data_IF_467605813787
#
_entry.id   IF_467605813787
#
_cell.length_a   1.000
_cell.length_b   1.000
_cell.length_c   1.000
_cell.angle_alpha   90.00
_cell.angle_beta   90.00
_cell.angle_gamma   90.00
#
_symmetry.space_group_name_H-M   'P 1'
#
loop_
_entity.id
_entity.type
_entity.pdbx_description
1 polymer ?
#
# COMPACT_ATOMS: atom_id res chain seq x y z
N UNK A 1 37.83 -25.89 1.68
CA UNK A 1 37.54 -25.01 0.28
C UNK A 1 35.87 -25.44 0.49
N UNK A 2 34.96 -24.77 0.41
CA UNK A 2 33.38 -24.38 0.70
C UNK A 2 33.34 -24.43 -0.60
N UNK A 3 33.02 -25.87 -1.25
CA UNK A 3 32.82 -25.61 -2.91
C UNK A 3 31.21 -26.37 -3.63
N UNK A 4 30.69 -27.11 -2.21
CA UNK A 4 29.99 -28.21 -2.22
C UNK A 4 28.58 -28.11 -2.58
N UNK A 5 27.99 -27.22 -2.19
CA UNK A 5 26.10 -26.79 -2.67
C UNK A 5 26.08 -26.09 -3.80
N UNK A 6 27.11 -24.71 -3.96
CA UNK A 6 26.49 -24.24 -5.32
C UNK A 6 26.90 -25.01 -6.94
N UNK A 7 28.15 -25.30 -6.65
CA UNK A 7 28.99 -26.75 -7.88
C UNK A 7 27.94 -27.56 -8.02
N UNK A 8 27.24 -28.35 -7.10
CA UNK A 8 26.10 -29.80 -7.68
C UNK A 8 24.84 -29.00 -7.80
N UNK A 9 24.28 -27.48 -7.67
CA UNK A 9 23.27 -27.16 -8.15
C UNK A 9 23.58 -26.76 -9.84
N UNK A 10 24.76 -26.60 -9.29
CA UNK A 10 25.15 -26.12 -11.42
C UNK A 10 25.43 -27.15 -12.18
N UNK A 11 25.81 -27.83 -11.71
CA UNK A 11 25.88 -29.54 -12.24
C UNK A 11 24.64 -30.05 -12.71
N UNK A 12 23.77 -30.14 -11.56
CA UNK A 12 22.55 -30.48 -11.63
C UNK A 12 21.66 -29.68 -12.61
N UNK A 13 21.67 -28.18 -12.45
CA UNK A 13 21.00 -27.23 -13.37
C UNK A 13 21.47 -27.16 -14.75
N UNK A 14 22.18 -27.66 -15.03
CA UNK A 14 23.21 -27.90 -16.54
C UNK A 14 22.43 -29.09 -17.61
N UNK A 15 21.76 -29.89 -16.76
CA UNK A 15 21.40 -30.53 -17.24
C UNK A 15 20.37 -30.23 -18.16
N UNK A 16 19.76 -30.38 -19.61
CA UNK A 16 18.57 -29.97 -20.52
C UNK A 16 17.52 -29.86 -19.78
N UNK A 17 17.14 -30.75 -18.78
CA UNK A 17 15.95 -31.22 -18.46
C UNK A 17 15.54 -30.48 -16.94
N UNK A 18 16.66 -30.67 -16.51
CA UNK A 18 16.41 -29.52 -15.09
C UNK A 18 16.29 -28.28 -15.42
N UNK A 19 17.10 -27.68 -16.35
CA UNK A 19 17.31 -26.17 -16.93
C UNK A 19 15.81 -26.31 -17.45
N UNK A 20 15.58 -26.97 -17.99
CA UNK A 20 13.80 -26.40 -18.71
C UNK A 20 12.69 -26.40 -17.53
N UNK A 21 13.15 -27.66 -16.51
CA UNK A 21 12.31 -27.32 -15.25
C UNK A 21 12.50 -26.26 -14.46
N UNK A 22 13.68 -25.83 -14.25
CA UNK A 22 13.83 -24.76 -13.55
C UNK A 22 13.72 -23.49 -14.23
N UNK A 23 13.52 -23.61 -15.51
CA UNK A 23 13.00 -22.18 -16.34
C UNK A 23 11.81 -22.00 -16.03
N UNK A 24 11.04 -22.95 -16.09
CA UNK A 24 9.78 -22.95 -15.90
C UNK A 24 9.01 -22.54 -14.29
N UNK A 25 9.55 -23.18 -13.56
CA UNK A 25 9.09 -22.71 -12.23
C UNK A 25 9.36 -21.40 -12.18
N UNK A 26 10.94 -21.33 -12.38
CA UNK A 26 11.51 -19.51 -12.18
C UNK A 26 10.47 -18.98 -13.06
N UNK A 27 9.81 -19.11 -14.30
CA UNK A 27 8.78 -18.20 -14.95
C UNK A 27 7.25 -18.11 -14.19
N UNK A 28 6.96 -19.09 -13.34
CA UNK A 28 5.98 -19.47 -12.49
C UNK A 28 6.16 -18.47 -11.40
N UNK A 29 7.14 -18.37 -10.51
CA UNK A 29 7.18 -18.20 -9.07
C UNK A 29 7.21 -16.47 -9.06
N UNK A 30 7.00 -15.24 -10.73
CA UNK A 30 6.80 -14.32 -10.04
C UNK A 30 5.19 -14.22 -10.19
N UNK A 31 4.63 -14.66 -11.07
CA UNK A 31 2.75 -14.95 -10.52
C UNK A 31 1.98 -15.61 -9.24
N UNK A 32 3.60 -16.18 -8.85
CA UNK A 32 2.88 -16.71 -7.31
C UNK A 32 3.33 -15.79 -6.38
N UNK A 33 4.06 -14.66 -6.95
CA UNK A 33 4.29 -13.11 -5.40
C UNK A 33 3.17 -12.19 -6.16
N UNK A 34 3.18 -12.28 -7.19
CA UNK A 34 1.69 -11.38 -7.72
C UNK A 34 0.59 -11.87 -6.66
N UNK A 35 0.35 -13.04 -6.81
CA UNK A 35 -1.06 -13.71 -6.20
C UNK A 35 -0.78 -13.27 -4.69
N UNK A 36 -0.08 -13.57 -4.37
CA UNK A 36 1.03 -13.50 -2.50
C UNK A 36 0.05 -11.89 -2.04
N UNK A 37 1.02 -11.16 -2.77
CA UNK A 37 0.64 -9.91 -2.84
C UNK A 37 -0.92 -9.28 -2.49
N UNK A 38 -1.63 -10.21 -3.66
CA UNK A 38 -2.96 -9.38 -4.05
C UNK A 38 -3.79 -9.91 -3.22
N UNK A 39 -3.79 -11.07 -2.67
CA UNK A 39 -4.74 -11.78 -1.97
C UNK A 39 -4.33 -11.09 -0.15
N UNK A 40 -3.00 -10.92 0.30
CA UNK A 40 -2.19 -9.88 1.24
C UNK A 40 -3.89 -8.55 0.97
N UNK A 41 -3.48 -7.98 0.05
CA UNK A 41 -4.13 -6.56 0.33
C UNK A 41 -5.28 -6.73 0.04
N UNK A 42 -6.43 -7.59 -0.58
CA UNK A 42 -7.65 -8.01 -0.42
C UNK A 42 -7.90 -8.17 1.06
N UNK A 43 -7.44 -9.06 2.08
CA UNK A 43 -7.78 -9.46 3.11
C UNK A 43 -7.61 -7.57 4.15
N UNK A 44 -6.57 -7.26 3.66
CA UNK A 44 -6.33 -5.84 4.44
C UNK A 44 -7.22 -4.79 3.84
N UNK A 45 -7.61 -4.58 2.93
CA UNK A 45 -8.77 -4.15 2.63
C UNK A 45 -9.86 -4.22 3.26
N UNK A 46 -10.68 -5.54 3.48
CA UNK A 46 -11.52 -5.67 4.19
C UNK A 46 -11.44 -5.92 5.40
N UNK A 47 -10.48 -6.05 6.19
CA UNK A 47 -10.33 -5.87 7.42
C UNK A 47 -10.18 -4.21 7.63
N UNK A 48 -9.87 -3.95 7.12
CA UNK A 48 -9.96 -1.99 7.38
C UNK A 48 -11.57 -1.77 7.21
N UNK A 49 -11.83 -2.14 5.72
CA UNK A 49 -13.47 -1.75 5.64
C UNK A 49 -14.68 -2.35 7.05
N UNK A 50 -14.15 -3.58 7.47
CA UNK A 50 -14.63 -3.79 8.57
C UNK A 50 -14.80 -3.04 9.72
N UNK A 51 -13.61 -2.30 10.33
CA UNK A 51 -12.80 -1.88 11.71
C UNK A 51 -13.56 -0.18 11.47
N UNK A 52 -13.51 -0.12 10.05
CA UNK A 52 -13.73 1.54 10.02
C UNK A 52 -15.31 1.71 9.42
N UNK A 53 -16.06 0.82 9.49
CA UNK A 53 -17.69 1.26 8.78
C UNK A 53 -18.65 1.19 9.58
N UNK A 54 -18.30 0.77 10.94
CA UNK A 54 -19.10 1.28 11.84
C UNK A 54 -18.97 2.63 12.60
N UNK A 55 -17.66 3.16 12.51
CA UNK A 55 -17.11 4.75 12.81
C UNK A 55 -17.69 5.70 11.51
N UNK A 56 -18.54 5.33 10.29
CA UNK A 56 -19.16 5.87 9.64
C UNK A 56 -18.06 6.24 8.11
N UNK A 57 -16.77 5.69 8.53
CA UNK A 57 -15.78 5.94 7.03
C UNK A 57 -16.30 5.09 6.06
N UNK A 58 -15.99 5.69 4.30
CA UNK A 58 -16.24 4.68 3.36
C UNK A 58 -14.99 3.82 2.96
N UNK A 59 -14.66 2.61 2.67
CA UNK A 59 -13.58 2.42 2.08
C UNK A 59 -13.84 2.09 0.53
N UNK A 60 -13.11 2.73 -0.42
CA UNK A 60 -13.66 2.08 -2.12
C UNK A 60 -12.29 1.51 -2.10
N UNK A 61 -12.59 0.43 -3.06
CA UNK A 61 -12.06 -0.64 -3.32
C UNK A 61 -11.71 -0.16 -4.84
N UNK A 62 -10.13 0.15 -5.30
CA UNK A 62 -9.72 0.18 -6.46
C UNK A 62 -8.63 -0.41 -7.59
N UNK A 63 -9.11 -1.25 -8.55
CA UNK A 63 -8.71 -2.54 -8.92
C UNK A 63 -6.79 -2.45 -8.98
N UNK A 64 -6.01 -3.00 -8.59
CA UNK A 64 -6.42 -5.19 -7.85
C UNK A 64 -6.11 -4.55 -6.76
N UNK A 65 -4.57 -3.55 -6.24
CA UNK A 65 -4.19 -3.50 -4.65
C UNK A 65 -4.38 -2.04 -3.84
N UNK A 66 -5.59 -1.41 -4.33
CA UNK A 66 -5.55 -0.14 -4.03
C UNK A 66 -6.71 0.17 -3.43
N UNK A 67 -6.79 0.83 -2.36
CA UNK A 67 -8.19 1.34 -1.68
C UNK A 67 -7.91 2.92 -1.57
N UNK A 68 -9.11 3.64 -1.10
CA UNK A 68 -9.25 4.62 -0.11
C UNK A 68 -9.92 4.69 0.61
N UNK A 69 -9.70 5.28 1.57
CA UNK A 69 -10.77 5.42 3.23
C UNK A 69 -11.53 6.72 3.06
N UNK A 70 -12.89 7.47 3.20
CA UNK A 70 -13.19 8.68 3.10
C UNK A 70 -14.11 8.68 4.06
N UNK A 71 -14.83 9.64 4.07
CA UNK A 71 -15.65 10.03 4.67
C UNK A 71 -16.96 10.26 3.70
N UNK A 72 -18.40 10.07 3.93
CA UNK A 72 -19.82 10.28 2.60
C UNK A 72 -19.27 11.73 2.66
N UNK A 73 -19.71 12.24 1.54
CA UNK A 73 -19.55 13.50 0.83
C UNK A 73 -18.40 14.59 0.48
N UNK A 74 -17.14 13.67 1.15
CA UNK A 74 -15.42 14.07 0.64
C UNK A 74 -15.48 13.79 -0.86
N UNK A 75 -15.34 15.01 -1.55
CA UNK A 75 -15.02 14.62 -3.21
C UNK A 75 -13.55 14.27 -3.42
N UNK A 76 -12.82 13.72 -3.89
CA UNK A 76 -11.39 13.39 -4.30
C UNK A 76 -11.15 13.83 -3.16
N UNK A 77 -11.61 13.18 -2.53
CA UNK A 77 -10.90 13.59 -0.77
C UNK A 77 -10.63 12.49 0.12
N UNK A 78 -9.33 11.88 0.39
CA UNK A 78 -9.15 10.54 1.71
C UNK A 78 -8.05 10.05 1.57
N UNK A 79 -8.03 9.21 2.78
CA UNK A 79 -6.68 8.44 2.64
C UNK A 79 -6.71 7.14 1.60
N UNK A 80 -5.53 6.98 0.76
CA UNK A 80 -5.28 6.51 -0.23
C UNK A 80 -4.22 5.30 0.08
N UNK A 81 -4.45 4.33 0.02
CA UNK A 81 -3.04 3.14 0.00
C UNK A 81 -3.31 2.79 -1.48
N UNK A 82 -1.77 2.77 -1.75
CA UNK A 82 -1.54 2.21 -3.17
C UNK A 82 -0.48 1.36 -3.03
N UNK A 83 -0.36 0.19 -3.40
CA UNK A 83 0.57 -0.80 -3.28
C UNK A 83 1.28 -1.09 -4.79
N UNK A 84 1.54 -0.17 -5.26
CA UNK A 84 2.07 0.33 -6.67
C UNK A 84 3.32 -0.41 -7.24
N UNK A 85 3.33 -1.53 -8.03
CA UNK A 85 4.60 -2.42 -8.09
C UNK A 85 5.18 -2.59 -7.18
N UNK A 86 4.65 -3.26 -5.69
CA UNK A 86 5.09 -4.10 -5.17
C UNK A 86 5.70 -2.95 -3.74
N UNK A 87 5.68 -1.70 -3.61
CA UNK A 87 6.11 -0.65 -3.32
C UNK A 87 4.93 -0.20 -2.96
N UNK A 88 4.62 -0.20 -1.76
CA UNK A 88 3.37 0.10 -0.71
C UNK A 88 3.53 1.15 -0.15
N UNK A 89 2.98 2.15 -0.56
CA UNK A 89 2.59 3.96 0.20
C UNK A 89 1.18 3.88 0.65
N UNK A 90 0.84 4.97 1.66
CA UNK A 90 -0.28 5.28 1.72
C UNK A 90 -0.25 6.69 2.28
N UNK A 91 -1.21 7.21 2.40
CA UNK A 91 -1.36 9.11 2.08
C UNK A 91 -2.79 9.66 2.43
N UNK A 92 -2.65 10.90 2.38
CA UNK A 92 -3.92 11.87 2.55
C UNK A 92 -3.83 12.31 0.66
N UNK A 93 -5.02 12.18 0.47
CA UNK A 93 -5.24 12.25 -0.91
C UNK A 93 -6.50 13.90 -0.90
N UNK A 94 -5.88 14.40 -1.82
CA UNK A 94 -6.81 15.75 -1.90
C UNK A 94 -6.60 16.26 -3.13
N UNK A 95 -8.34 16.58 -4.27
CA UNK A 95 -7.58 17.01 -5.40
C UNK A 95 -8.09 18.13 -5.40
N UNK A 96 -6.57 19.24 -6.40
CA UNK A 96 -6.34 20.58 -6.45
C UNK A 96 -7.90 21.55 -7.44
N UNK A 97 -8.51 20.11 -8.32
CA UNK A 97 -9.86 20.56 -9.11
C UNK A 97 -11.11 20.86 -7.92
N UNK A 98 -11.02 20.34 -6.55
CA UNK A 98 -12.30 20.84 -5.77
C UNK A 98 -11.45 21.62 -4.51
N UNK A 99 -10.48 21.19 -4.33
CA UNK A 99 -9.81 22.28 -3.01
C UNK A 99 -9.12 23.08 -3.39
N UNK A 100 -8.67 24.19 -2.58
CA UNK A 100 -7.72 25.43 -2.70
C UNK A 100 -6.59 24.61 -1.95
N UNK A 101 -5.10 24.94 -2.72
CA UNK A 101 -3.93 24.66 -2.50
C UNK A 101 -3.54 25.12 -1.20
N UNK A 102 -3.67 26.24 -0.97
CA UNK A 102 -2.58 27.29 -0.08
C UNK A 102 -3.75 26.94 1.38
N UNK A 103 -5.23 27.07 1.09
CA UNK A 103 -5.58 26.76 2.62
C UNK A 103 -5.97 24.87 3.02
N UNK A 104 -5.30 24.36 2.43
CA UNK A 104 -5.18 22.81 2.66
C UNK A 104 -3.53 22.13 2.71
N UNK A 105 -2.70 23.27 2.25
CA UNK A 105 -1.06 22.99 2.93
C UNK A 105 -1.35 23.54 4.29
N UNK A 106 -1.79 24.88 4.39
CA UNK A 106 -1.65 25.51 6.12
C UNK A 106 -2.43 24.86 7.11
N UNK A 107 -3.71 24.12 6.42
CA UNK A 107 -4.25 23.24 7.53
C UNK A 107 -3.09 21.86 7.46
N UNK A 108 -2.99 20.98 6.49
CA UNK A 108 -1.70 20.07 6.82
C UNK A 108 -0.59 20.67 7.56
N UNK A 109 -0.22 22.02 7.71
CA UNK A 109 0.88 22.04 7.81
C UNK A 109 0.96 22.13 9.47
N UNK A 110 -0.64 23.13 9.75
CA UNK A 110 -0.75 22.87 10.98
C UNK A 110 -1.23 22.05 11.79
N UNK A 111 -1.48 21.36 11.50
CA UNK A 111 -1.05 19.67 11.71
C UNK A 111 -0.41 19.05 12.31
N UNK A 112 0.91 19.92 11.94
CA UNK A 112 2.06 19.08 11.56
C UNK A 112 2.48 18.28 10.54
N UNK A 113 1.77 18.07 9.66
CA UNK A 113 1.69 16.76 8.70
C UNK A 113 2.80 17.70 7.94
N UNK A 114 3.60 16.78 7.27
CA UNK A 114 4.92 17.08 6.45
C UNK A 114 4.67 16.07 5.00
N UNK A 115 4.49 16.91 4.48
CA UNK A 115 5.27 16.19 3.28
C UNK A 115 6.37 15.26 3.14
N UNK A 116 5.88 14.21 2.78
CA UNK A 116 7.19 12.80 2.93
C UNK A 116 7.20 12.93 1.17
N UNK A 117 7.76 13.17 0.73
CA UNK A 117 8.25 13.05 -0.98
C UNK A 117 7.50 11.75 -1.19
N UNK A 118 6.12 11.92 -1.93
CA UNK A 118 5.37 11.75 -3.07
C UNK A 118 5.53 11.70 -4.55
N UNK A 119 5.85 11.38 -5.33
CA UNK A 119 6.17 11.08 -6.62
C UNK A 119 5.88 13.20 -7.14
N UNK A 120 6.78 13.61 -7.46
CA UNK A 120 7.09 14.98 -7.65
C UNK A 120 7.01 14.81 -9.57
N UNK A 121 5.60 14.90 -9.67
CA UNK A 121 4.87 14.21 -10.98
C UNK A 121 3.63 15.02 -11.27
N UNK A 122 2.50 14.96 -10.73
CA UNK A 122 1.68 15.11 -11.13
C UNK A 122 0.85 16.59 -10.00
N UNK A 123 0.65 17.77 -10.92
CA UNK A 123 0.21 18.85 -9.75
C UNK A 123 -0.91 19.37 -9.80
N UNK A 124 -2.12 18.34 -10.13
CA UNK A 124 -3.58 18.33 -9.98
C UNK A 124 -4.00 17.84 -8.66
N UNK A 125 -2.81 16.90 -8.37
CA UNK A 125 -3.49 15.59 -6.60
C UNK A 125 -2.56 16.42 -5.98
N UNK A 126 -2.66 16.39 -4.42
CA UNK A 126 -2.49 16.14 -3.55
C UNK A 126 -2.08 15.24 -2.68
N UNK A 127 -0.97 13.89 -3.08
CA UNK A 127 -0.66 13.23 -1.96
C UNK A 127 0.38 13.79 -0.97
N UNK A 128 0.30 13.26 0.17
CA UNK A 128 0.98 13.29 1.28
C UNK A 128 1.30 11.86 1.38
N UNK A 129 2.02 11.09 0.75
CA UNK A 129 2.49 9.74 1.03
C UNK A 129 3.45 9.23 2.27
N UNK A 130 3.44 8.33 2.97
CA UNK A 130 4.04 7.88 3.94
C UNK A 130 4.64 6.51 3.21
N UNK A 131 5.63 5.81 2.67
CA UNK A 131 5.99 4.93 2.11
C UNK A 131 6.39 3.80 3.66
N UNK A 132 5.72 3.00 2.84
CA UNK A 132 6.30 1.47 3.84
C UNK A 132 7.18 0.87 3.54
N UNK A 133 8.39 1.16 4.14
CA UNK A 133 9.32 0.88 3.28
C UNK A 133 9.74 -1.29 4.03
N UNK A 134 9.42 -1.45 4.89
CA UNK A 134 9.37 -2.31 5.78
C UNK A 134 8.97 -3.70 5.56
N UNK A 135 7.66 -2.73 4.11
CA UNK A 135 6.82 -3.54 3.18
C UNK A 135 7.10 -3.69 1.48
N UNK A 136 8.35 -3.51 1.08
CA UNK A 136 8.44 -3.25 0.29
C UNK A 136 8.20 -5.42 -0.37
N UNK A 137 7.23 -5.31 -1.06
CA UNK A 137 7.18 -7.30 -1.56
C UNK A 137 8.31 -7.20 -2.83
N UNK A 138 9.29 -6.23 -3.46
CA UNK A 138 10.17 -6.75 -4.34
C UNK A 138 11.40 -7.43 -3.52
N UNK A 139 11.60 -7.57 -1.92
CA UNK A 139 12.32 -7.86 -0.90
C UNK A 139 11.87 -9.31 -0.85
N UNK A 140 12.38 -10.35 -0.82
CA UNK A 140 12.11 -11.75 -0.58
C UNK A 140 11.67 -12.05 0.89
N UNK A 141 12.62 -11.35 1.97
CA UNK A 141 11.73 -10.86 3.42
C UNK A 141 10.68 -10.27 4.02
N UNK A 142 9.90 -9.53 2.71
CA UNK A 142 8.95 -9.17 2.83
C UNK A 142 7.61 -10.44 2.61
N UNK A 143 7.80 -10.88 1.51
CA UNK A 143 7.06 -12.34 0.56
C UNK A 143 7.03 -13.55 1.84
N UNK A 144 8.19 -13.53 2.56
CA UNK A 144 7.83 -14.23 3.65
C UNK A 144 6.68 -13.85 4.40
N UNK A 145 6.73 -13.15 4.51
CA UNK A 145 5.90 -12.38 6.08
C UNK A 145 4.33 -12.24 5.42
N UNK A 146 4.11 -12.56 4.48
CA UNK A 146 2.80 -13.14 3.64
C UNK A 146 2.62 -13.97 3.26
N UNK A 147 3.32 -14.98 3.45
CA UNK A 147 3.21 -16.08 3.25
C UNK A 147 2.03 -16.90 3.81
N UNK A 148 0.82 -17.77 3.85
CA UNK A 148 -0.50 -18.10 4.33
C UNK A 148 -0.19 -18.36 5.73
N UNK A 149 1.07 -19.31 6.66
CA UNK A 149 1.15 -19.29 7.77
C UNK A 149 1.70 -18.31 8.56
N UNK A 150 2.16 -16.97 7.81
CA UNK A 150 2.46 -16.08 8.53
C UNK A 150 1.32 -14.78 8.51
N UNK A 151 0.21 -14.82 7.68
CA UNK A 151 -0.06 -13.72 6.49
C UNK A 151 -0.76 -12.39 7.57
N UNK A 152 -1.59 -13.56 8.87
CA UNK A 152 -2.92 -12.98 9.27
C UNK A 152 -2.19 -11.81 10.22
N UNK A 153 -1.18 -12.39 10.88
CA UNK A 153 0.45 -11.19 11.91
C UNK A 153 0.66 -9.67 11.08
N UNK A 154 0.85 -9.81 9.79
CA UNK A 154 1.15 -8.88 8.98
C UNK A 154 -0.41 -8.38 8.42
N UNK A 155 -1.01 -8.56 8.01
CA UNK A 155 -2.56 -8.37 7.76
C UNK A 155 -2.81 -7.09 8.87
N UNK A 156 -3.14 -7.86 10.36
CA UNK A 156 -3.03 -7.16 11.56
C UNK A 156 -2.55 -6.13 11.91
N UNK A 157 -1.19 -5.95 11.13
CA UNK A 157 -0.05 -4.77 11.47
C UNK A 157 -0.48 -3.59 11.08
N UNK A 158 -0.47 -4.02 9.40
CA UNK A 158 -1.02 -3.50 8.20
C UNK A 158 -2.88 -2.45 8.63
N UNK A 159 -3.77 -3.12 9.15
CA UNK A 159 -5.09 -2.59 9.23
C UNK A 159 -4.15 -1.78 10.62
N UNK A 160 -3.89 -2.05 11.69
CA UNK A 160 -3.92 -1.42 12.68
C UNK A 160 -2.78 0.33 12.47
N UNK A 161 -2.11 0.05 11.48
CA UNK A 161 -1.23 1.34 10.76
C UNK A 161 -2.53 2.40 9.85
N UNK A 162 -3.21 1.71 9.16
CA UNK A 162 -4.35 2.29 8.12
C UNK A 162 -5.05 2.93 9.35
N UNK A 163 -5.43 2.47 9.62
CA UNK A 163 -6.60 2.63 11.02
C UNK A 163 -5.97 3.71 11.84
N UNK A 164 -4.95 3.56 12.08
CA UNK A 164 -4.36 4.91 13.26
C UNK A 164 -3.94 5.86 12.67
N UNK A 165 -3.73 5.96 11.48
CA UNK A 165 -3.82 7.09 10.00
C UNK A 165 -4.53 7.42 10.03
N UNK A 166 -5.58 7.13 9.32
CA UNK A 166 -7.03 7.81 9.41
C UNK A 166 -7.59 8.48 10.58
N UNK A 167 -7.72 7.59 11.70
CA UNK A 167 -7.97 7.97 12.64
C UNK A 167 -6.92 9.58 13.23
N UNK A 168 -5.93 9.49 12.88
CA UNK A 168 -5.27 10.61 13.01
C UNK A 168 -5.27 11.88 12.73
N UNK A 169 -5.13 11.70 11.23
CA UNK A 169 -5.57 12.56 10.04
C UNK A 169 -6.63 12.72 9.47
N UNK A 170 -7.87 12.13 9.75
CA UNK A 170 -9.33 12.06 9.11
C UNK A 170 -10.22 13.38 9.83
N UNK A 171 -9.54 13.55 11.17
CA UNK A 171 -10.40 15.30 11.79
C UNK A 171 -9.62 16.52 11.05
N UNK A 172 -8.38 16.40 10.51
CA UNK A 172 -7.78 17.57 9.89
C UNK A 172 -8.71 17.76 8.37
N UNK A 173 -8.70 16.62 7.48
CA UNK A 173 -9.62 16.05 6.75
C UNK A 173 -11.13 16.24 6.41
N UNK A 174 -12.10 16.36 7.47
CA UNK A 174 -12.89 16.72 8.08
C UNK A 174 -13.14 18.32 8.05
N UNK A 175 -12.06 18.81 8.70
CA UNK A 175 -11.62 19.72 9.04
C UNK A 175 -11.57 21.13 7.46
N UNK A 176 -10.67 20.47 6.35
CA UNK A 176 -10.38 20.56 4.96
C UNK A 176 -11.60 21.04 4.32
N UNK A 177 -12.74 19.67 4.36
CA UNK A 177 -13.82 20.10 3.93
C UNK A 177 -14.75 20.65 4.63
N UNK A 178 -14.91 21.14 5.69
CA UNK A 178 -15.52 22.28 5.91
C UNK A 178 -14.98 23.52 5.95
N UNK A 179 -13.99 24.04 5.78
CA UNK A 179 -13.32 25.33 5.56
C UNK A 179 -12.93 25.57 3.91
N UNK A 180 -12.98 24.65 2.89
CA UNK A 180 -13.22 24.73 1.78
C UNK A 180 -14.37 24.51 1.25
N UNK A 181 -15.71 24.50 1.89
CA UNK A 181 -16.82 24.41 1.32
C UNK A 181 -17.38 25.70 1.93
N UNK A 182 -16.95 26.49 2.68
CA UNK A 182 -17.45 27.86 3.08
C UNK A 182 -16.72 29.16 2.43
#
# INVERSE_FOLDING_TARGET
MSTTYEETIYDYLTQPENYRAAKQIAGQIGTLDERLAHDFWQEVQRAVQQQLAAEGWEVLLSLPDWFSVRRPGWERMGVNCDALRGRPDFGLHCSASVYDRAKVDALLQAAGVREQEGMKGNTAEWPCYRPLTSHDFREQATMERILPANRQAAVSEMVDTVVGFVKKYGPVLDRIHQEANL
#
